data_IF_346147180957
#
_entry.id   IF_346147180957
#
_cell.length_a   1.000
_cell.length_b   1.000
_cell.length_c   1.000
_cell.angle_alpha   90.00
_cell.angle_beta   90.00
_cell.angle_gamma   90.00
#
_symmetry.space_group_name_H-M   'P 1'
#
loop_
_entity.id
_entity.type
_entity.pdbx_description
1 polymer ?
#
# COMPACT_ATOMS: atom_id res chain seq x y z
N UNK A 1 -19.27 11.93 2.29
CA UNK A 1 -19.23 10.92 3.75
C UNK A 1 -17.86 10.31 3.90
N UNK A 2 -17.09 10.28 4.88
CA UNK A 2 -16.13 9.48 4.86
C UNK A 2 -17.02 7.86 5.16
N UNK A 3 -16.21 7.56 4.30
CA UNK A 3 -16.85 5.63 3.92
C UNK A 3 -16.20 5.16 5.23
N UNK A 4 -17.16 4.23 6.03
CA UNK A 4 -16.72 3.92 7.22
C UNK A 4 -15.87 2.27 7.43
N UNK A 5 -15.07 2.04 7.78
CA UNK A 5 -13.99 1.50 7.62
C UNK A 5 -15.19 0.24 7.97
N UNK A 6 -16.21 0.10 8.69
CA UNK A 6 -17.25 -1.64 8.73
C UNK A 6 -17.50 -1.82 7.44
N UNK A 7 -18.31 -0.66 6.56
CA UNK A 7 -18.76 -0.79 5.57
C UNK A 7 -18.19 -1.46 4.36
N UNK A 8 -16.94 -0.65 4.11
CA UNK A 8 -15.76 -1.69 3.23
C UNK A 8 -15.38 -3.12 4.10
N UNK A 9 -15.85 -3.25 5.30
CA UNK A 9 -15.21 -4.80 5.40
C UNK A 9 -16.56 -5.58 5.32
N UNK A 10 -17.61 -5.22 5.40
CA UNK A 10 -18.53 -6.19 5.23
C UNK A 10 -19.10 -5.84 3.63
N UNK A 11 -18.83 -5.41 2.73
CA UNK A 11 -18.58 -5.66 1.38
C UNK A 11 -17.17 -6.76 1.28
N UNK A 12 -15.97 -6.74 1.56
CA UNK A 12 -15.22 -7.48 1.54
C UNK A 12 -16.05 -9.08 1.78
N UNK A 13 -16.65 -8.96 3.04
CA UNK A 13 -16.89 -10.47 3.91
C UNK A 13 -18.07 -11.04 2.70
N UNK A 14 -18.81 -10.10 2.01
CA UNK A 14 -19.95 -10.42 1.04
C UNK A 14 -19.25 -10.95 -0.39
N UNK A 15 -18.24 -10.52 -0.60
CA UNK A 15 -17.60 -10.71 -1.54
C UNK A 15 -16.55 -12.25 -1.47
N UNK A 16 -16.44 -12.31 -0.25
CA UNK A 16 -16.22 -13.70 0.00
C UNK A 16 -17.11 -15.32 -0.10
N UNK A 17 -18.57 -14.55 0.28
CA UNK A 17 -19.49 -15.46 -0.11
C UNK A 17 -20.37 -15.40 -1.90
N UNK A 18 -19.27 -14.81 -2.51
CA UNK A 18 -19.49 -14.56 -4.32
C UNK A 18 -20.16 -14.08 -4.57
N UNK A 19 -21.15 -12.61 -3.48
CA UNK A 19 -21.83 -11.67 -3.71
C UNK A 19 -21.59 -10.89 -5.23
N UNK A 20 -21.73 -10.44 -6.05
CA UNK A 20 -21.42 -9.68 -7.46
C UNK A 20 -22.06 -8.10 -7.08
N UNK A 21 -22.90 -8.19 -6.60
CA UNK A 21 -23.30 -6.72 -6.19
C UNK A 21 -22.68 -6.30 -5.47
N UNK A 22 -21.76 -6.83 -4.03
CA UNK A 22 -20.94 -6.48 -3.47
C UNK A 22 -19.60 -6.09 -3.76
N UNK A 23 -19.20 -6.85 -4.82
CA UNK A 23 -18.16 -6.60 -5.73
C UNK A 23 -18.19 -5.30 -6.50
N UNK A 24 -19.05 -4.83 -7.12
CA UNK A 24 -19.36 -3.88 -8.08
C UNK A 24 -19.65 -2.47 -7.19
N UNK A 25 -20.05 -2.94 -6.26
CA UNK A 25 -20.12 -1.64 -4.80
C UNK A 25 -18.77 -1.47 -4.15
N UNK A 26 -18.09 -2.41 -3.86
CA UNK A 26 -16.84 -2.48 -3.23
C UNK A 26 -15.39 -1.76 -4.82
N UNK A 27 -15.65 -2.12 -5.29
CA UNK A 27 -15.03 -1.68 -6.99
C UNK A 27 -15.09 -0.25 -7.15
N UNK A 28 -16.59 0.03 -7.12
CA UNK A 28 -17.12 1.60 -7.54
C UNK A 28 -16.63 2.72 -6.53
N UNK A 29 -16.23 2.13 -4.98
CA UNK A 29 -15.80 2.82 -4.17
C UNK A 29 -14.24 2.88 -3.63
N UNK A 30 -13.40 1.92 -4.08
CA UNK A 30 -11.81 1.90 -3.66
C UNK A 30 -11.15 1.81 -4.99
N UNK A 31 -11.39 1.86 -5.79
CA UNK A 31 -11.20 1.73 -7.84
C UNK A 31 -9.89 2.98 -7.51
N UNK A 32 -10.57 4.55 -7.33
CA UNK A 32 -9.69 5.70 -7.64
C UNK A 32 -8.62 5.36 -6.79
N UNK A 33 -8.58 5.22 -5.48
CA UNK A 33 -7.54 4.99 -4.27
C UNK A 33 -6.97 3.56 -4.48
N UNK A 34 -6.97 2.65 -5.37
CA UNK A 34 -6.30 1.58 -5.51
C UNK A 34 -5.41 1.89 -6.57
N UNK A 35 -6.07 2.52 -7.79
CA UNK A 35 -5.46 3.12 -8.90
C UNK A 35 -4.16 3.80 -9.19
N UNK A 36 -4.83 4.96 -7.69
CA UNK A 36 -3.76 5.45 -7.73
C UNK A 36 -2.05 4.84 -7.09
N UNK A 37 -2.54 3.64 -6.12
CA UNK A 37 -1.54 3.00 -5.78
C UNK A 37 -0.95 2.57 -6.44
N UNK A 38 -0.89 1.83 -7.89
CA UNK A 38 -0.64 1.12 -9.00
C UNK A 38 0.08 2.10 -9.55
N UNK A 39 -0.46 3.25 -10.08
CA UNK A 39 -0.01 3.93 -10.94
C UNK A 39 1.17 4.69 -10.18
N UNK A 40 1.34 4.97 -8.66
CA UNK A 40 2.65 5.63 -8.30
C UNK A 40 4.14 4.47 -7.99
N UNK A 41 3.72 3.24 -8.25
CA UNK A 41 4.42 2.11 -8.18
C UNK A 41 4.80 1.64 -10.01
N UNK A 42 3.84 1.68 -10.28
CA UNK A 42 4.50 1.60 -12.33
C UNK A 42 4.42 2.42 -12.99
N UNK A 43 4.34 3.64 -12.81
CA UNK A 43 4.61 5.12 -13.78
C UNK A 43 3.73 4.68 -14.74
N UNK A 44 3.08 4.10 -15.63
CA UNK A 44 2.31 3.80 -16.27
C UNK A 44 1.11 3.55 -16.23
N UNK A 45 0.34 4.37 -16.95
CA UNK A 45 -0.95 4.67 -17.12
C UNK A 45 -1.86 2.98 -17.49
N UNK A 46 -1.29 2.46 -18.57
CA UNK A 46 -1.85 1.53 -18.85
C UNK A 46 -1.41 0.25 -18.99
N UNK A 47 -0.64 0.45 -17.64
CA UNK A 47 -0.10 -0.75 -17.17
C UNK A 47 -0.70 -0.59 -15.18
N UNK A 48 -0.74 0.42 -14.85
CA UNK A 48 -1.84 0.78 -13.82
C UNK A 48 -3.42 0.11 -14.40
N UNK A 49 -3.69 0.19 -14.76
CA UNK A 49 -5.31 0.03 -15.60
C UNK A 49 -4.90 -1.60 -15.51
N UNK A 50 -4.19 -1.87 -16.03
CA UNK A 50 -4.34 -3.40 -16.63
C UNK A 50 -4.13 -4.24 -14.96
N UNK A 51 -2.84 -3.71 -13.97
CA UNK A 51 -2.73 -4.31 -12.92
C UNK A 51 -3.99 -3.85 -11.81
N UNK A 52 -5.15 -2.84 -12.07
CA UNK A 52 -5.69 -2.68 -11.00
C UNK A 52 -7.23 -3.62 -11.65
N UNK A 53 -7.44 -4.23 -12.78
CA UNK A 53 -7.76 -4.89 -13.08
C UNK A 53 -7.73 -6.40 -12.34
N UNK A 54 -6.30 -6.88 -12.91
CA UNK A 54 -5.80 -8.05 -11.65
C UNK A 54 -5.94 -8.19 -10.19
N UNK A 55 -6.18 -6.81 -9.49
CA UNK A 55 -5.86 -6.56 -8.36
C UNK A 55 -7.23 -6.58 -8.06
N UNK A 56 -8.62 -6.93 -8.62
CA UNK A 56 -9.68 -7.14 -8.25
C UNK A 56 -10.16 -8.23 -8.39
N UNK A 57 -9.62 -8.90 -9.52
CA UNK A 57 -9.52 -10.44 -9.82
C UNK A 57 -9.24 -10.60 -8.55
N UNK A 58 -7.79 -10.89 -8.16
CA UNK A 58 -7.11 -11.21 -6.84
C UNK A 58 -7.83 -11.28 -5.15
N UNK A 59 -8.72 -9.67 -5.17
CA UNK A 59 -9.43 -9.58 -4.73
C UNK A 59 -11.17 -10.02 -4.18
N UNK A 60 -11.65 -10.48 -5.31
CA UNK A 60 -12.29 -11.66 -5.30
C UNK A 60 -11.85 -13.24 -5.13
N UNK A 61 -11.18 -13.34 -5.26
CA UNK A 61 -10.31 -15.11 -5.20
C UNK A 61 -9.99 -15.03 -3.32
N UNK A 62 -9.29 -14.02 -2.99
CA UNK A 62 -9.05 -14.01 -1.54
C UNK A 62 -9.57 -13.41 -0.95
N UNK A 63 -10.97 -12.86 -0.98
CA UNK A 63 -11.59 -12.16 0.02
C UNK A 63 -12.12 -13.24 0.99
N UNK A 64 -11.76 -14.06 1.11
CA UNK A 64 -12.32 -14.84 2.10
C UNK A 64 -11.00 -15.20 3.31
N UNK A 65 -9.64 -14.74 2.79
CA UNK A 65 -8.45 -14.14 3.80
C UNK A 65 -9.01 -13.28 5.15
N UNK A 66 -9.39 -11.87 4.08
CA UNK A 66 -9.94 -11.05 5.07
C UNK A 66 -10.41 -11.47 6.36
N UNK A 67 -9.55 -11.12 8.07
CA UNK A 67 -9.85 -11.15 8.51
C UNK A 67 -10.28 -10.06 9.51
N UNK A 68 -11.95 -10.01 9.60
CA UNK A 68 -12.13 -8.60 10.56
C UNK A 68 -11.70 -8.64 11.69
N UNK A 69 -11.17 -6.97 12.25
CA UNK A 69 -10.53 -6.82 13.39
C UNK A 69 -9.07 -7.23 13.38
N UNK A 70 -8.07 -7.65 12.50
CA UNK A 70 -6.92 -7.48 11.96
C UNK A 70 -6.42 -6.38 11.62
N UNK A 71 -6.51 -6.06 9.96
CA UNK A 71 -6.00 -5.16 9.51
C UNK A 71 -7.38 -4.04 9.27
N UNK A 72 -6.77 -3.02 9.09
CA UNK A 72 -7.97 -2.21 8.55
C UNK A 72 -8.57 -2.58 7.08
N UNK A 73 -9.69 -2.70 6.68
CA UNK A 73 -10.33 -3.01 5.17
C UNK A 73 -9.60 -2.29 4.09
N UNK A 74 -8.95 -0.89 4.65
CA UNK A 74 -8.27 -0.51 3.56
C UNK A 74 -6.70 -1.11 3.13
N UNK A 75 -6.47 -1.10 4.14
CA UNK A 75 -5.11 -1.39 4.55
C UNK A 75 -4.94 -2.82 3.70
N UNK A 76 -6.00 -3.88 4.08
CA UNK A 76 -5.24 -4.98 3.09
C UNK A 76 -5.96 -4.76 1.62
N UNK A 77 -6.73 -4.52 0.87
CA UNK A 77 -6.61 -3.94 -0.05
C UNK A 77 -5.80 -3.26 -0.78
N UNK A 78 -5.05 -2.34 -0.29
CA UNK A 78 -3.96 -1.46 -0.58
C UNK A 78 -2.49 -2.58 -0.79
N UNK A 79 -2.79 -3.30 0.34
CA UNK A 79 -2.21 -4.40 0.64
C UNK A 79 -1.50 -5.02 -0.96
N UNK A 80 -2.85 -5.86 -1.34
CA UNK A 80 -3.30 -6.47 -2.39
C UNK A 80 -2.22 -5.62 -3.57
N UNK A 81 -3.07 -4.78 -3.98
CA UNK A 81 -2.55 -3.86 -4.96
C UNK A 81 -1.14 -3.32 -5.31
N UNK A 82 -1.00 -2.91 -3.68
CA UNK A 82 0.57 -2.64 -3.94
C UNK A 82 1.60 -4.29 -3.98
N UNK A 83 1.27 -5.10 -3.92
CA UNK A 83 1.91 -6.65 -3.72
C UNK A 83 2.52 -6.74 -5.19
N UNK A 84 0.83 -6.51 -6.27
CA UNK A 84 0.51 -6.88 -7.07
C UNK A 84 1.20 -5.92 -8.04
N UNK A 85 1.14 -4.86 -8.25
CA UNK A 85 2.04 -3.29 -8.75
C UNK A 85 3.53 -3.84 -8.56
N UNK A 86 4.14 -3.97 -7.66
CA UNK A 86 5.60 -4.96 -7.30
C UNK A 86 5.88 -5.61 -8.09
N UNK A 87 5.30 -7.01 -7.86
CA UNK A 87 5.23 -8.18 -8.80
C UNK A 87 5.35 -7.85 -10.20
N UNK A 88 4.31 -6.86 -11.04
CA UNK A 88 4.66 -6.50 -12.51
C UNK A 88 6.26 -5.59 -12.40
N UNK A 89 6.14 -4.68 -11.77
CA UNK A 89 7.54 -4.01 -11.59
C UNK A 89 9.04 -4.83 -12.06
N UNK A 90 8.84 -5.77 -10.64
CA UNK A 90 10.10 -6.66 -10.71
C UNK A 90 10.00 -7.72 -11.78
N UNK A 91 8.56 -8.08 -12.79
CA UNK A 91 9.02 -9.18 -13.53
C UNK A 91 9.01 -8.35 -14.82
N UNK A 92 9.37 -6.98 -14.93
CA UNK A 92 10.26 -5.96 -16.15
C UNK A 92 11.85 -6.09 -15.99
N UNK A 93 12.53 -6.35 -14.93
CA UNK A 93 13.72 -6.18 -14.39
C UNK A 93 14.28 -7.20 -15.02
N UNK A 94 15.54 -7.58 -15.51
CA UNK A 94 16.73 -8.44 -15.92
C UNK A 94 17.31 -8.37 -14.25
N UNK A 95 17.66 -9.18 -14.19
CA UNK A 95 18.00 -9.80 -12.69
C UNK A 95 19.44 -8.88 -12.37
N UNK A 96 19.75 -8.07 -11.48
CA UNK A 96 20.54 -7.69 -10.99
C UNK A 96 20.75 -5.95 -11.41
N UNK A 97 19.75 -5.16 -11.66
CA UNK A 97 19.93 -3.34 -11.77
C UNK A 97 18.93 -3.08 -10.02
N UNK A 98 19.77 -2.40 -9.54
CA UNK A 98 18.90 -1.76 -8.11
C UNK A 98 18.23 -0.69 -9.11
N UNK A 99 17.02 -0.85 -7.69
CA UNK A 99 15.75 0.10 -8.16
C UNK A 99 16.14 1.41 -7.83
N UNK A 100 16.78 2.07 -8.38
CA UNK A 100 16.50 3.37 -7.83
C UNK A 100 15.31 4.55 -8.06
N UNK A 101 14.48 3.90 -7.21
CA UNK A 101 12.83 4.88 -7.58
C UNK A 101 12.96 6.28 -6.91
N UNK A 102 14.00 7.10 -7.98
CA UNK A 102 13.90 8.64 -7.63
C UNK A 102 12.25 8.96 -7.93
N UNK A 103 11.71 9.43 -6.68
CA UNK A 103 10.45 10.02 -6.95
C UNK A 103 10.12 11.20 -7.11
N UNK A 104 9.84 11.38 -8.91
CA UNK A 104 9.50 12.38 -9.32
C UNK A 104 8.32 11.78 -10.12
N UNK A 105 7.37 11.62 -9.85
CA UNK A 105 5.48 11.81 -10.17
C UNK A 105 5.56 13.02 -10.12
N UNK A 106 5.79 13.91 -11.91
CA UNK A 106 5.03 14.79 -12.62
C UNK A 106 3.56 14.17 -12.02
N UNK A 107 2.52 14.87 -11.34
CA UNK A 107 1.52 15.35 -10.17
C UNK A 107 0.34 15.99 -11.34
N UNK A 108 -0.70 14.87 -12.14
CA UNK A 108 -1.75 15.96 -13.25
C UNK A 108 -2.28 16.72 -11.60
N UNK A 109 -2.14 17.70 -11.26
CA UNK A 109 -2.24 18.20 -10.33
C UNK A 109 -3.01 18.79 -9.77
N UNK A 110 -3.32 18.07 -8.59
CA UNK A 110 -4.36 18.04 -7.69
C UNK A 110 -5.28 19.62 -7.68
N UNK A 111 -6.31 20.02 -7.22
CA UNK A 111 -6.59 20.69 -6.73
C UNK A 111 -5.89 22.19 -5.51
N UNK A 112 -5.85 23.36 -5.50
CA UNK A 112 -5.09 23.89 -4.36
C UNK A 112 -5.50 23.77 -3.05
N UNK A 113 -6.08 23.46 -2.45
CA UNK A 113 -6.52 22.73 -1.15
C UNK A 113 -6.85 20.93 -0.89
N UNK A 114 -6.69 20.55 -2.26
CA UNK A 114 -6.28 18.82 -1.95
C UNK A 114 -4.33 19.01 -2.00
N UNK A 115 -4.06 19.27 -2.47
CA UNK A 115 -2.40 20.21 -2.45
C UNK A 115 -2.24 20.15 -1.16
N UNK A 116 -2.80 21.19 0.09
CA UNK A 116 -2.37 21.61 0.96
C UNK A 116 -2.87 20.59 2.01
N UNK A 117 -4.05 20.17 2.12
CA UNK A 117 -3.96 18.68 2.60
C UNK A 117 -2.93 17.69 2.40
N UNK A 118 -2.64 17.10 1.38
CA UNK A 118 -1.97 16.32 1.27
C UNK A 118 -0.34 16.60 1.62
N UNK A 119 -0.25 17.88 1.67
CA UNK A 119 1.39 18.40 2.34
C UNK A 119 1.51 18.31 4.11
N UNK A 120 0.23 18.91 4.53
CA UNK A 120 0.12 18.22 5.84
C UNK A 120 -0.12 16.88 6.36
N UNK A 121 -0.72 16.17 5.64
CA UNK A 121 -0.57 14.47 5.88
C UNK A 121 0.80 14.44 5.71
N UNK A 122 1.46 14.41 4.51
CA UNK A 122 2.95 14.07 3.99
C UNK A 122 4.18 14.36 5.67
N UNK A 123 3.90 15.75 5.56
CA UNK A 123 4.85 16.74 6.93
C UNK A 123 4.36 15.94 8.30
N UNK A 124 2.98 15.57 8.65
CA UNK A 124 2.85 14.59 9.76
C UNK A 124 3.84 13.17 10.04
N UNK A 125 3.34 12.53 8.43
CA UNK A 125 4.23 11.15 8.39
C UNK A 125 5.93 11.38 8.35
N UNK A 126 6.30 12.14 7.68
CA UNK A 126 7.87 12.36 7.79
C UNK A 126 7.81 12.80 9.31
N UNK A 127 7.23 13.65 9.94
CA UNK A 127 7.68 13.80 11.38
C UNK A 127 7.46 12.37 12.64
N UNK A 128 6.57 11.56 12.22
CA UNK A 128 6.41 10.53 13.13
C UNK A 128 7.33 9.21 12.48
N UNK A 129 7.59 8.89 11.18
CA UNK A 129 9.05 8.83 10.61
C UNK A 129 10.19 9.00 11.30
N UNK A 130 10.49 10.49 11.54
CA UNK A 130 11.57 10.97 12.34
C UNK A 130 11.91 10.53 13.78
N UNK A 131 10.54 9.77 14.29
CA UNK A 131 10.75 9.46 15.97
C UNK A 131 11.31 7.87 15.79
N UNK A 132 11.45 7.19 14.78
CA UNK A 132 11.74 5.96 14.70
C UNK A 132 13.27 6.39 14.60
N UNK A 133 14.12 5.20 15.41
CA UNK A 133 15.56 5.03 14.92
C UNK A 133 15.88 5.04 13.31
N UNK A 134 16.88 5.52 12.44
CA UNK A 134 17.18 6.03 11.38
C UNK A 134 16.96 4.75 10.83
N UNK A 135 17.54 3.02 11.18
CA UNK A 135 17.49 2.32 10.45
C UNK A 135 16.52 1.36 10.03
N UNK A 136 15.17 1.58 11.16
CA UNK A 136 13.82 1.40 11.33
C UNK A 136 13.25 2.26 10.13
N UNK A 137 13.61 3.35 10.42
CA UNK A 137 12.75 4.75 9.08
C UNK A 137 13.03 4.31 8.10
N UNK A 138 14.53 3.69 7.62
CA UNK A 138 15.15 3.43 6.63
C UNK A 138 14.25 2.39 6.14
N UNK A 139 13.80 1.14 6.38
CA UNK A 139 13.37 -0.29 7.03
C UNK A 139 11.84 -0.25 6.24
N UNK A 140 11.35 1.11 7.06
CA UNK A 140 9.70 1.07 6.64
C UNK A 140 9.65 1.73 5.29
N UNK A 141 10.67 2.77 4.77
CA UNK A 141 10.75 3.54 3.45
C UNK A 141 10.83 2.63 2.65
N UNK A 142 11.62 1.88 2.48
CA UNK A 142 12.22 0.42 1.42
C UNK A 142 11.07 -0.09 1.30
N UNK A 143 10.45 -0.42 2.39
CA UNK A 143 9.08 -1.76 2.90
C UNK A 143 8.33 -1.20 1.49
N UNK A 144 7.35 0.32 2.26
CA UNK A 144 6.46 0.78 1.73
C UNK A 144 6.28 1.95 0.62
N UNK A 145 7.56 2.66 0.69
CA UNK A 145 8.11 4.03 -0.69
C UNK A 145 8.52 3.24 -1.98
N UNK A 146 9.42 2.51 -1.27
CA UNK A 146 10.31 2.06 -2.48
C UNK A 146 10.43 0.62 -2.54
N UNK A 147 9.94 -0.14 -2.48
CA UNK A 147 8.93 -1.61 -3.21
C UNK A 147 9.95 -2.30 -2.75
N UNK A 148 11.16 -2.44 -1.47
CA UNK A 148 11.98 -3.70 -1.30
C UNK A 148 11.17 -4.57 -1.05
N UNK A 149 11.10 -5.84 -0.81
CA UNK A 149 10.71 -7.04 -0.26
C UNK A 149 11.07 -7.40 1.33
N UNK A 150 11.06 -8.17 2.15
CA UNK A 150 11.40 -8.09 3.33
C UNK A 150 12.83 -8.97 3.42
N UNK A 151 12.82 -9.76 2.46
CA UNK A 151 14.34 -10.13 2.45
C UNK A 151 15.06 -9.55 1.48
N UNK A 152 14.90 -9.02 0.96
CA UNK A 152 16.01 -7.64 0.35
C UNK A 152 16.16 -7.02 1.82
N UNK A 153 15.14 -5.93 2.29
CA UNK A 153 15.18 -4.79 3.29
C UNK A 153 16.31 -6.08 4.56
N UNK A 154 16.18 -7.51 4.73
CA UNK A 154 16.95 -8.17 5.81
C UNK A 154 18.52 -8.49 5.42
N UNK A 155 18.65 -8.31 4.11
CA UNK A 155 19.57 -8.62 3.07
C UNK A 155 20.59 -7.62 3.60
N UNK A 156 19.53 -6.14 3.12
CA UNK A 156 20.41 -4.82 3.25
C UNK A 156 20.93 -4.43 4.57
N UNK A 157 20.08 -4.43 5.38
CA UNK A 157 20.32 -4.00 6.93
C UNK A 157 21.41 -5.38 7.98
N UNK A 158 21.59 -6.56 6.95
CA UNK A 158 22.03 -7.63 7.01
C UNK A 158 21.76 -7.68 8.75
N UNK A 159 20.30 -8.69 8.46
CA UNK A 159 19.50 -9.07 9.71
C UNK A 159 18.58 -10.09 9.06
N UNK A 160 18.54 -11.30 10.48
CA UNK A 160 17.64 -12.27 10.16
C UNK A 160 16.27 -11.85 9.30
N UNK A 161 15.78 -12.25 8.26
CA UNK A 161 14.43 -12.09 7.70
C UNK A 161 13.43 -11.83 9.00
N UNK A 162 13.21 -12.71 9.98
CA UNK A 162 12.12 -12.29 11.20
C UNK A 162 12.42 -11.37 11.98
N UNK A 163 14.00 -11.33 11.83
CA UNK A 163 14.13 -9.59 12.92
C UNK A 163 13.76 -8.52 11.91
N UNK A 164 13.86 -8.94 10.64
CA UNK A 164 13.26 -7.71 9.91
C UNK A 164 11.77 -7.22 9.93
N UNK A 165 10.87 -8.53 9.64
CA UNK A 165 9.64 -8.78 10.32
C UNK A 165 9.22 -8.19 11.26
N UNK A 166 10.17 -8.21 12.81
CA UNK A 166 9.37 -7.65 14.16
C UNK A 166 9.95 -6.22 14.00
N UNK A 167 10.99 -6.10 12.76
CA UNK A 167 10.78 -4.15 13.27
C UNK A 167 10.09 -3.49 12.71
N UNK A 168 9.63 -3.84 11.52
CA UNK A 168 8.61 -3.35 10.44
C UNK A 168 7.03 -3.62 11.57
N UNK A 169 6.84 -4.59 11.44
CA UNK A 169 5.82 -4.64 12.33
C UNK A 169 6.08 -3.24 14.11
N UNK A 170 6.84 -3.71 15.11
CA UNK A 170 6.85 -2.90 15.58
C UNK A 170 6.92 -1.26 14.88
N UNK A 171 7.68 -0.92 14.30
CA UNK A 171 7.63 0.53 13.44
C UNK A 171 6.26 0.88 13.07
N UNK A 172 5.76 0.15 12.40
CA UNK A 172 4.56 0.16 11.91
C UNK A 172 2.68 0.73 13.04
N UNK A 173 3.20 0.30 14.24
CA UNK A 173 2.60 0.58 15.53
C UNK A 173 2.56 1.57 16.01
N UNK A 174 4.42 1.85 15.93
CA UNK A 174 4.79 3.63 16.59
C UNK A 174 4.18 4.43 15.94
N UNK A 175 4.13 4.45 14.37
CA UNK A 175 3.87 5.15 13.24
C UNK A 175 1.92 5.43 13.61
N UNK A 176 1.07 4.32 13.60
CA UNK A 176 -0.01 4.13 14.31
C UNK A 176 -0.45 5.72 15.36
N UNK A 177 0.13 4.88 16.49
CA UNK A 177 0.56 5.70 17.64
C UNK A 177 0.42 7.06 17.82
N UNK A 178 1.52 7.70 16.69
CA UNK A 178 1.73 8.77 16.64
C UNK A 178 0.52 9.42 15.52
N UNK A 179 0.32 9.11 14.11
CA UNK A 179 -0.53 9.49 13.55
C UNK A 179 -2.39 9.77 13.52
N UNK A 180 -2.34 8.85 15.77
CA UNK A 180 -3.53 8.86 15.76
C UNK A 180 -3.81 9.88 17.09
N UNK A 181 -2.64 10.40 17.44
CA UNK A 181 -2.64 11.58 18.72
C UNK A 181 -2.12 13.19 17.59
#
# INVERSE_FOLDING_TARGET
MAETAAEIADLIARCALRDRAAFKTLYGRTSAKLYGVTLRILRDRSEADEALQEVYVKIWQRADRYVPGGYSPISWLVAVARNHALDVLRARKPQGEDIDLALDVADAGPNPEQAEAARGERSRIDNCLGQLDEEKADAVRGAYLDGYSYEELATRHKVPLNTMRTWLRRSLMKLRECLSA
#
